data_IF_013040833916
#
_entry.id   IF_013040833916
#
_cell.length_a   1.000
_cell.length_b   1.000
_cell.length_c   1.000
_cell.angle_alpha   90.00
_cell.angle_beta   90.00
_cell.angle_gamma   90.00
#
_symmetry.space_group_name_H-M   'P 1'
#
loop_
_entity.id
_entity.type
_entity.pdbx_description
1 polymer ?
#
# COMPACT_ATOMS: atom_id res chain seq x y z
N UNK A 1 -35.21 30.83 -41.37
CA UNK A 1 -35.20 32.29 -41.06
C UNK A 1 -33.66 32.87 -40.49
N UNK A 2 -33.16 33.86 -40.96
CA UNK A 2 -31.95 34.77 -40.21
C UNK A 2 -30.97 34.37 -39.66
N UNK A 3 -29.77 33.93 -39.47
CA UNK A 3 -28.83 34.76 -40.50
C UNK A 3 -28.29 35.92 -39.25
N UNK A 4 -26.81 35.71 -40.02
CA UNK A 4 -26.12 37.22 -39.62
C UNK A 4 -25.51 37.10 -38.07
N UNK A 5 -24.41 36.96 -37.38
CA UNK A 5 -23.15 37.80 -38.05
C UNK A 5 -21.82 37.75 -37.39
N UNK A 6 -20.64 37.42 -37.88
CA UNK A 6 -19.46 37.93 -37.37
C UNK A 6 -19.11 38.86 -37.20
N UNK A 7 -17.91 39.08 -36.55
CA UNK A 7 -16.66 40.37 -36.57
C UNK A 7 -14.97 39.79 -35.65
N UNK A 8 -14.46 40.58 -36.54
CA UNK A 8 -12.84 40.04 -36.30
C UNK A 8 -12.11 41.11 -36.40
N UNK A 9 -10.87 41.07 -35.85
CA UNK A 9 -9.35 41.55 -36.04
C UNK A 9 -9.17 42.41 -34.94
N UNK A 10 -7.68 42.64 -34.38
CA UNK A 10 -7.42 43.73 -34.03
C UNK A 10 -5.93 43.78 -33.07
N UNK A 11 -4.58 43.10 -33.62
CA UNK A 11 -3.21 43.86 -33.36
C UNK A 11 -2.35 44.55 -34.46
N UNK A 12 -1.17 44.79 -33.91
CA UNK A 12 -0.12 45.22 -33.31
C UNK A 12 0.39 46.51 -32.61
N UNK A 13 1.00 47.50 -32.34
CA UNK A 13 2.48 46.97 -32.02
C UNK A 13 3.33 47.39 -30.82
N UNK A 14 4.89 47.06 -30.70
CA UNK A 14 5.97 47.81 -30.21
C UNK A 14 5.95 48.92 -29.85
N UNK A 15 7.04 48.93 -28.67
CA UNK A 15 8.23 49.48 -28.37
C UNK A 15 8.57 48.84 -27.19
N UNK A 16 10.22 48.75 -27.35
CA UNK A 16 11.14 49.18 -28.04
C UNK A 16 12.76 49.40 -26.76
N UNK A 17 13.88 49.64 -27.17
CA UNK A 17 15.07 49.66 -26.41
C UNK A 17 15.67 49.06 -24.97
N UNK A 18 16.86 49.46 -24.33
CA UNK A 18 18.15 49.09 -25.32
C UNK A 18 19.37 48.34 -24.58
N UNK A 19 20.36 47.44 -25.28
CA UNK A 19 21.52 47.71 -25.38
C UNK A 19 22.44 48.30 -24.00
N UNK A 20 23.22 47.48 -23.34
CA UNK A 20 24.25 48.14 -22.29
C UNK A 20 25.47 46.69 -22.25
N UNK A 21 26.49 46.95 -23.03
CA UNK A 21 27.69 46.07 -23.13
C UNK A 21 28.78 46.16 -21.93
N UNK A 22 29.82 44.99 -22.39
CA UNK A 22 30.69 45.86 -21.56
C UNK A 22 31.64 43.98 -20.51
N UNK A 23 32.58 43.87 -21.52
CA UNK A 23 34.14 43.29 -20.78
C UNK A 23 34.58 42.13 -20.25
N UNK A 24 35.04 41.49 -21.23
CA UNK A 24 36.01 39.75 -20.21
C UNK A 24 37.12 40.20 -19.57
N UNK A 25 37.18 39.57 -19.06
CA UNK A 25 38.87 39.41 -18.53
C UNK A 25 39.08 37.88 -18.56
N UNK A 26 40.13 37.31 -18.52
CA UNK A 26 40.68 35.96 -18.56
C UNK A 26 41.65 35.86 -17.12
N UNK A 27 41.37 34.55 -16.41
CA UNK A 27 42.55 34.00 -15.69
C UNK A 27 42.52 32.44 -16.55
N UNK A 28 43.90 31.99 -17.25
CA UNK A 28 43.83 30.18 -17.47
C UNK A 28 44.50 30.32 -16.00
N UNK A 29 44.47 28.99 -15.50
CA UNK A 29 45.50 27.66 -15.35
C UNK A 29 45.00 26.58 -14.65
N UNK A 30 45.80 25.30 -15.08
CA UNK A 30 46.35 24.01 -14.51
C UNK A 30 44.98 23.22 -13.82
N UNK A 31 45.38 22.13 -14.37
CA UNK A 31 45.31 20.77 -13.53
C UNK A 31 45.56 20.40 -11.64
N UNK A 32 44.51 19.49 -11.73
CA UNK A 32 44.75 18.50 -10.56
C UNK A 32 44.27 18.49 -9.62
N UNK A 33 43.76 18.17 -8.80
CA UNK A 33 43.42 16.95 -7.60
C UNK A 33 42.42 16.14 -7.79
N UNK A 34 42.28 14.95 -7.17
CA UNK A 34 41.19 14.03 -7.57
C UNK A 34 40.37 13.95 -5.78
N UNK A 35 40.05 14.49 -5.38
CA UNK A 35 39.12 15.17 -4.33
C UNK A 35 37.74 13.35 -4.74
N UNK A 36 37.67 12.51 -4.11
CA UNK A 36 36.61 12.00 -3.45
C UNK A 36 36.24 12.56 -2.71
N UNK A 37 34.72 12.79 -3.61
CA UNK A 37 33.62 13.48 -2.89
C UNK A 37 32.89 12.15 -2.28
N UNK A 38 32.89 11.66 -0.99
CA UNK A 38 32.41 10.82 -0.84
C UNK A 38 31.34 11.47 0.47
N UNK A 39 30.30 12.04 -0.96
CA UNK A 39 28.58 12.68 -0.73
C UNK A 39 28.46 10.94 0.46
N UNK A 40 27.78 11.53 1.84
CA UNK A 40 27.06 10.66 2.53
C UNK A 40 25.64 10.73 1.60
N UNK A 41 25.21 9.85 1.11
CA UNK A 41 23.94 9.75 0.77
C UNK A 41 23.40 9.71 1.95
N UNK A 42 22.42 10.64 2.43
CA UNK A 42 21.51 10.64 3.32
C UNK A 42 20.40 9.83 2.53
N UNK A 43 20.29 8.74 2.98
CA UNK A 43 19.41 7.40 2.80
C UNK A 43 18.06 8.34 3.51
N UNK A 44 17.66 9.22 2.35
CA UNK A 44 15.82 9.02 3.12
C UNK A 44 15.40 7.73 2.55
N UNK A 45 15.03 7.06 3.44
CA UNK A 45 14.00 5.86 4.14
C UNK A 45 12.92 5.82 3.61
N UNK A 46 12.25 6.05 2.32
CA UNK A 46 11.12 6.52 1.79
C UNK A 46 10.31 5.23 3.06
N UNK A 47 9.54 5.93 3.78
CA UNK A 47 8.27 5.45 4.29
C UNK A 47 7.83 4.22 2.92
N UNK A 48 7.50 3.04 4.16
CA UNK A 48 7.13 1.72 3.27
C UNK A 48 5.35 1.93 2.82
N UNK A 49 5.17 1.68 2.03
CA UNK A 49 3.78 1.19 1.70
C UNK A 49 3.07 0.58 2.25
N UNK A 50 1.90 1.02 2.32
CA UNK A 50 1.15 -0.09 3.66
C UNK A 50 -0.60 -0.56 2.55
N UNK A 51 -0.56 -1.19 1.23
CA UNK A 51 -1.32 -1.62 0.14
C UNK A 51 -2.46 -2.30 1.57
N UNK A 52 -3.41 -1.51 1.30
CA UNK A 52 -4.85 -2.48 2.12
C UNK A 52 -5.62 -2.44 1.29
N UNK A 53 -6.33 -4.24 1.39
CA UNK A 53 -7.45 -4.04 1.16
C UNK A 53 -8.87 -3.77 2.10
N UNK A 54 -10.18 -4.17 1.85
CA UNK A 54 -11.19 -3.77 2.78
C UNK A 54 -11.70 -5.34 3.27
N UNK A 55 -12.02 -6.00 2.21
CA UNK A 55 -12.85 -7.57 2.80
C UNK A 55 -12.15 -8.23 3.02
N UNK A 56 -12.01 -8.49 4.13
CA UNK A 56 -11.65 -9.29 5.08
C UNK A 56 -10.39 -8.78 6.47
N UNK A 57 -9.40 -8.03 5.90
CA UNK A 57 -8.81 -7.17 6.59
C UNK A 57 -9.85 -5.81 7.64
N UNK A 58 -10.42 -5.20 6.93
CA UNK A 58 -11.04 -4.12 7.60
C UNK A 58 -12.45 -4.73 8.02
N UNK A 59 -13.70 -5.38 6.62
CA UNK A 59 -14.43 -5.96 6.57
C UNK A 59 -14.57 -7.11 7.18
N UNK A 60 -15.31 -7.67 8.44
CA UNK A 60 -14.85 -9.09 8.79
C UNK A 60 -15.92 -9.59 8.38
N UNK A 61 -16.12 -10.14 7.05
CA UNK A 61 -17.21 -10.43 6.27
C UNK A 61 -17.62 -11.77 6.79
N UNK A 62 -16.44 -12.76 7.58
CA UNK A 62 -17.14 -14.10 7.77
C UNK A 62 -18.03 -13.58 9.07
N UNK A 63 -17.86 -12.57 9.67
CA UNK A 63 -19.36 -12.13 10.63
C UNK A 63 -20.81 -11.64 9.68
N UNK A 64 -20.49 -11.38 8.57
CA UNK A 64 -21.90 -11.19 7.59
C UNK A 64 -22.63 -12.08 8.07
N UNK A 65 -24.41 -11.73 8.28
CA UNK A 65 -25.49 -11.97 8.84
C UNK A 65 -25.22 -12.86 10.32
N UNK A 66 -24.23 -12.94 10.86
CA UNK A 66 -24.23 -13.39 12.00
C UNK A 66 -24.41 -12.29 13.51
N UNK A 67 -25.00 -12.73 14.36
CA UNK A 67 -25.35 -12.01 15.88
C UNK A 67 -24.72 -11.25 16.24
N UNK A 68 -24.01 -10.05 16.28
CA UNK A 68 -22.93 -9.52 16.96
C UNK A 68 -22.75 -9.40 18.13
N UNK A 69 -22.49 -10.23 18.94
CA UNK A 69 -21.91 -10.15 20.58
C UNK A 69 -20.78 -9.88 20.76
N UNK A 70 -19.89 -9.80 19.68
CA UNK A 70 -18.80 -8.59 20.47
C UNK A 70 -18.92 -7.14 21.08
N UNK A 71 -19.36 -6.34 21.37
CA UNK A 71 -19.07 -4.77 21.38
C UNK A 71 -17.98 -3.97 20.92
N UNK A 72 -16.89 -4.43 20.78
CA UNK A 72 -16.16 -3.84 19.87
C UNK A 72 -15.85 -4.14 18.25
N UNK A 73 -17.24 -4.78 17.67
CA UNK A 73 -17.85 -4.75 16.32
C UNK A 73 -18.56 -3.97 16.28
N UNK A 74 -19.28 -3.24 14.96
CA UNK A 74 -20.36 -2.98 14.30
C UNK A 74 -20.54 -3.05 12.98
N UNK A 75 -22.02 -3.15 13.06
CA UNK A 75 -22.42 -3.45 11.66
C UNK A 75 -22.36 -2.28 11.13
N UNK A 76 -22.80 -1.60 9.81
CA UNK A 76 -22.70 -0.84 8.78
C UNK A 76 -22.89 -1.22 7.87
N UNK A 77 -24.63 -0.26 7.09
CA UNK A 77 -25.01 -0.58 5.87
C UNK A 77 -25.02 0.94 5.08
N UNK A 78 -23.68 0.15 4.02
CA UNK A 78 -22.92 1.01 3.21
C UNK A 78 -23.96 1.29 1.83
N UNK A 79 -24.30 2.58 1.82
CA UNK A 79 -25.19 2.86 0.25
C UNK A 79 -24.17 3.23 -0.69
N UNK A 80 -23.51 2.50 -1.69
CA UNK A 80 -22.94 2.60 -2.84
C UNK A 80 -23.37 3.08 -3.91
N UNK A 81 -24.49 2.77 -4.13
CA UNK A 81 -25.25 3.90 -5.09
C UNK A 81 -26.73 4.44 -4.61
N UNK A 82 -26.78 5.49 -4.76
CA UNK A 82 -27.76 6.70 -4.12
C UNK A 82 -29.21 6.12 -4.11
N UNK A 83 -29.65 5.73 -5.38
CA UNK A 83 -30.78 4.82 -5.49
C UNK A 83 -31.13 3.57 -4.52
N UNK A 84 -30.17 2.72 -3.59
CA UNK A 84 -30.32 1.68 -3.48
C UNK A 84 -30.40 0.13 -3.87
N UNK A 85 -29.83 0.59 -5.24
CA UNK A 85 -29.71 -0.56 -6.32
C UNK A 85 -28.61 -1.31 -5.87
N UNK A 86 -27.45 -0.84 -5.16
CA UNK A 86 -26.37 -1.52 -4.55
C UNK A 86 -25.85 -1.19 -3.23
N UNK A 87 -26.19 -2.21 -2.12
CA UNK A 87 -25.69 -1.60 -0.28
C UNK A 87 -24.59 -2.57 -0.31
N UNK A 88 -24.02 -2.47 0.52
CA UNK A 88 -23.02 -3.63 1.24
C UNK A 88 -22.78 -3.60 2.94
N UNK A 89 -23.24 -4.42 3.85
CA UNK A 89 -23.07 -4.70 5.33
C UNK A 89 -21.64 -5.11 5.16
N UNK A 90 -21.40 -3.63 5.89
CA UNK A 90 -19.62 -4.25 6.33
C UNK A 90 -19.75 -4.27 7.75
N UNK A 91 -18.80 -5.19 8.68
CA UNK A 91 -18.88 -5.72 10.25
C UNK A 91 -17.48 -4.77 10.13
N UNK A 92 -17.31 -3.70 10.99
CA UNK A 92 -15.71 -3.10 11.28
C UNK A 92 -15.97 -3.58 12.89
N UNK A 93 -14.66 -3.02 12.98
CA UNK A 93 -14.11 -3.29 14.61
C UNK A 93 -13.86 -1.89 15.12
N UNK A 94 -14.58 -1.10 16.31
CA UNK A 94 -14.42 -0.31 16.50
C UNK A 94 -13.14 0.38 16.85
N UNK A 95 -11.87 -0.27 16.91
CA UNK A 95 -10.47 0.03 17.12
C UNK A 95 -9.71 0.36 15.94
N UNK A 96 -10.30 0.19 14.30
CA UNK A 96 -9.70 0.34 13.41
C UNK A 96 -9.40 1.58 12.96
N UNK A 97 -10.24 2.51 13.35
CA UNK A 97 -9.58 3.95 12.87
C UNK A 97 -8.80 4.29 13.52
N UNK A 98 -8.77 4.43 14.86
CA UNK A 98 -7.10 4.41 15.91
C UNK A 98 -6.01 4.13 15.56
N UNK A 99 -5.78 2.48 15.06
CA UNK A 99 -4.80 1.58 14.17
C UNK A 99 -4.49 2.07 12.86
N UNK A 100 -5.35 2.19 11.78
CA UNK A 100 -4.73 2.60 11.02
C UNK A 100 -4.40 4.37 11.16
N UNK A 101 -4.73 5.07 11.76
CA UNK A 101 -3.65 6.34 12.65
C UNK A 101 -2.50 5.75 12.95
N UNK A 102 -2.34 5.18 13.59
CA UNK A 102 -1.20 4.43 14.27
C UNK A 102 -0.41 3.97 13.01
N UNK A 103 -0.79 3.24 12.20
CA UNK A 103 -0.12 2.64 11.24
C UNK A 103 0.42 3.80 10.05
N UNK A 104 -0.56 4.50 9.92
CA UNK A 104 0.13 5.93 9.08
C UNK A 104 1.33 6.70 9.58
N UNK A 105 1.65 6.50 11.09
CA UNK A 105 3.08 7.26 11.54
C UNK A 105 3.90 6.42 10.87
N UNK A 106 3.87 4.85 10.28
CA UNK A 106 5.16 3.95 10.02
C UNK A 106 4.84 3.99 8.44
N UNK A 107 4.10 4.11 7.76
CA UNK A 107 3.66 3.74 6.51
C UNK A 107 2.39 4.48 5.75
N UNK A 108 2.95 4.80 4.38
CA UNK A 108 2.33 5.04 3.34
C UNK A 108 0.86 4.03 3.22
N UNK A 109 -0.25 5.01 4.11
CA UNK A 109 -1.18 3.42 4.21
C UNK A 109 -2.33 4.14 2.38
N UNK A 110 -2.07 3.41 1.69
CA UNK A 110 -2.59 3.00 0.13
C UNK A 110 -3.58 2.00 0.08
N UNK A 111 -4.97 2.43 -0.31
CA UNK A 111 -6.01 1.35 -0.69
C UNK A 111 -5.72 0.58 -1.65
N UNK A 112 -5.80 -0.92 -1.58
CA UNK A 112 -5.77 -2.02 -2.82
C UNK A 112 -7.12 -2.81 -2.79
N UNK A 113 -7.93 -2.55 -2.56
CA UNK A 113 -9.59 -3.01 -3.04
C UNK A 113 -10.14 -3.24 -4.58
N UNK A 114 -10.76 -4.02 -4.17
CA UNK A 114 -12.09 -3.50 -5.55
C UNK A 114 -13.19 -2.33 -5.00
N UNK A 115 -12.88 -2.14 -3.67
CA UNK A 115 -14.08 -0.88 -3.85
C UNK A 115 -13.42 0.40 -4.24
N UNK A 116 -12.18 0.56 -5.06
CA UNK A 116 -11.95 1.45 -5.55
C UNK A 116 -11.56 3.11 -4.81
N UNK A 117 -11.99 3.68 -5.80
CA UNK A 117 -12.50 5.27 -4.98
C UNK A 117 -13.74 5.07 -3.66
N UNK A 118 -14.36 4.16 -3.89
CA UNK A 118 -15.47 4.17 -3.17
C UNK A 118 -14.58 4.03 -1.54
N UNK A 119 -13.48 3.02 -1.39
CA UNK A 119 -13.07 3.34 0.25
C UNK A 119 -12.71 4.54 0.55
N UNK A 120 -12.77 5.33 -0.07
CA UNK A 120 -12.37 6.54 0.94
C UNK A 120 -13.76 7.65 1.01
N UNK A 121 -14.48 7.28 -0.19
CA UNK A 121 -15.85 8.16 -0.32
C UNK A 121 -16.78 7.30 1.00
N UNK A 122 -16.88 5.99 1.58
CA UNK A 122 -17.71 5.79 2.63
C UNK A 122 -17.16 4.98 3.72
N UNK A 123 -15.54 4.48 3.45
CA UNK A 123 -14.80 4.30 4.91
C UNK A 123 -14.49 4.88 5.33
N UNK A 124 -13.18 6.09 4.60
CA UNK A 124 -12.87 6.67 5.77
C UNK A 124 -13.66 7.97 6.31
N UNK A 125 -14.54 8.13 5.86
CA UNK A 125 -15.11 8.77 7.51
C UNK A 125 -16.18 8.56 8.57
N UNK A 126 -16.19 7.02 8.44
CA UNK A 126 -16.15 5.93 9.17
C UNK A 126 -15.57 5.63 10.06
N UNK A 127 -14.05 5.83 9.48
CA UNK A 127 -12.73 5.63 10.43
C UNK A 127 -12.40 6.47 11.21
N UNK A 128 -12.81 7.92 10.85
CA UNK A 128 -12.09 9.03 11.18
C UNK A 128 -10.74 8.84 10.81
N UNK A 129 -10.24 8.92 9.35
CA UNK A 129 -9.39 8.72 8.58
C UNK A 129 -9.42 10.03 7.43
N UNK A 130 -8.23 10.27 7.25
CA UNK A 130 -8.14 10.85 5.34
C UNK A 130 -8.85 10.51 4.49
N UNK A 131 -9.84 11.74 4.19
CA UNK A 131 -10.84 11.63 3.14
C UNK A 131 -10.52 10.82 1.62
N UNK A 132 -9.16 11.23 1.46
CA UNK A 132 -7.64 11.46 0.26
C UNK A 132 -6.82 10.71 0.64
N UNK A 133 -7.08 9.02 0.88
CA UNK A 133 -5.90 8.46 0.85
C UNK A 133 -5.53 7.83 -0.47
N UNK A 134 -4.15 7.94 -1.02
CA UNK A 134 -4.03 7.13 -2.20
C UNK A 134 -4.42 5.98 -2.71
N UNK A 135 -4.98 5.57 -3.47
CA UNK A 135 -5.69 4.20 -4.07
C UNK A 135 -4.76 3.62 -5.38
N UNK A 136 -4.96 2.19 -5.31
CA UNK A 136 -4.38 1.21 -6.85
C UNK A 136 -5.93 0.85 -7.37
N UNK A 137 -5.81 0.95 -8.65
CA UNK A 137 -6.99 0.48 -9.53
C UNK A 137 -7.06 -0.92 -9.24
N UNK A 138 -7.99 -1.60 -8.58
CA UNK A 138 -8.28 -3.08 -8.48
C UNK A 138 -9.55 -3.00 -9.26
N UNK A 139 -9.34 -4.13 -10.11
CA UNK A 139 -10.29 -4.67 -11.04
C UNK A 139 -11.18 -5.90 -10.34
N UNK A 140 -10.98 -6.70 -9.89
CA UNK A 140 -11.59 -7.57 -8.70
C UNK A 140 -11.22 -7.84 -7.48
N UNK A 141 -12.14 -8.61 -6.49
CA UNK A 141 -11.41 -8.96 -5.28
C UNK A 141 -10.64 -10.07 -5.10
N UNK A 142 -9.91 -10.60 -6.47
CA UNK A 142 -8.81 -12.02 -6.48
C UNK A 142 -7.47 -10.99 -5.99
N UNK A 143 -6.56 -11.06 -5.61
CA UNK A 143 -5.07 -10.68 -5.47
C UNK A 143 -4.72 -10.62 -6.47
N UNK A 144 -5.00 -11.82 -7.64
CA UNK A 144 -3.70 -11.99 -8.33
C UNK A 144 -3.86 -11.07 -9.81
N UNK A 145 -5.51 -10.56 -9.76
CA UNK A 145 -5.94 -9.63 -10.61
C UNK A 145 -5.00 -7.87 -10.01
N UNK A 146 -4.58 -8.31 -8.39
CA UNK A 146 -4.31 -6.63 -7.95
C UNK A 146 -3.20 -6.49 -8.30
N UNK A 147 -2.19 -8.05 -8.70
CA UNK A 147 -0.75 -7.64 -7.96
C UNK A 147 -0.04 -6.88 -9.22
N UNK A 148 -0.20 -6.97 -10.41
CA UNK A 148 0.57 -5.52 -11.20
C UNK A 148 0.05 -4.33 -10.96
N UNK A 149 -1.17 -3.86 -10.47
CA UNK A 149 -1.42 -2.74 -9.97
C UNK A 149 -0.95 -2.52 -8.45
N UNK A 150 -0.17 -2.99 -7.80
CA UNK A 150 0.28 -3.23 -6.35
C UNK A 150 1.82 -3.10 -6.88
N UNK A 151 2.08 -3.64 -7.48
CA UNK A 151 3.64 -3.89 -8.27
C UNK A 151 4.04 -2.70 -8.36
N UNK A 152 3.32 -2.14 -9.60
CA UNK A 152 3.23 -1.01 -10.16
C UNK A 152 3.36 0.26 -9.26
N UNK A 153 2.26 0.73 -8.19
CA UNK A 153 2.41 1.45 -7.28
C UNK A 153 3.16 1.19 -5.97
N UNK A 154 3.85 -0.03 -6.00
CA UNK A 154 4.93 -0.03 -5.04
C UNK A 154 6.77 0.70 -5.72
N UNK A 155 6.03 1.06 -6.81
CA UNK A 155 7.95 1.24 -7.20
C UNK A 155 9.03 0.44 -6.68
N UNK A 156 10.08 1.44 -6.56
CA UNK A 156 11.52 0.83 -5.19
C UNK A 156 11.00 0.90 -4.24
N UNK A 157 9.88 1.18 -3.70
CA UNK A 157 9.92 1.32 -2.47
C UNK A 157 9.27 -0.21 -1.38
N UNK A 158 9.92 -0.11 -0.16
CA UNK A 158 8.94 -1.55 0.29
C UNK A 158 7.97 -1.37 1.04
N UNK A 159 6.97 -2.18 0.84
CA UNK A 159 6.11 -2.31 0.77
C UNK A 159 5.38 -3.95 2.00
N UNK A 160 4.18 -3.24 2.67
CA UNK A 160 3.08 -4.29 3.28
C UNK A 160 2.49 -4.34 2.50
N UNK A 161 1.67 -6.15 2.67
CA UNK A 161 -0.26 -6.03 1.64
C UNK A 161 -0.63 -6.76 2.12
N UNK A 162 -1.51 -6.29 2.72
CA UNK A 162 -2.81 -6.93 3.94
C UNK A 162 -4.04 -7.27 2.72
N UNK A 163 -4.33 -8.48 2.56
CA UNK A 163 -5.31 -8.93 1.74
C UNK A 163 -5.86 -10.41 2.48
N UNK A 164 -6.76 -10.87 2.41
CA UNK A 164 -7.39 -12.36 3.29
C UNK A 164 -7.49 -13.06 2.20
N UNK A 165 -7.04 -13.28 1.11
CA UNK A 165 -7.03 -14.10 0.14
C UNK A 165 -5.17 -14.30 -0.15
N UNK A 166 -4.40 -13.44 -0.36
CA UNK A 166 -3.05 -13.73 -0.53
C UNK A 166 -2.87 -14.70 -0.23
N UNK A 167 -1.66 -15.56 -1.27
CA UNK A 167 -1.80 -17.09 -1.75
C UNK A 167 -0.58 -16.71 -1.68
N UNK A 168 0.76 -18.32 -1.83
CA UNK A 168 2.21 -18.72 -2.06
C UNK A 168 2.24 -18.73 -3.45
N UNK A 169 1.32 -18.54 -4.26
CA UNK A 169 1.74 -17.91 -5.70
C UNK A 169 1.59 -16.57 -5.97
N UNK A 170 1.29 -16.04 -5.11
CA UNK A 170 1.40 -14.09 -5.02
C UNK A 170 2.87 -14.19 -4.51
N UNK A 171 3.03 -14.87 -3.40
CA UNK A 171 4.35 -14.27 -2.65
C UNK A 171 5.46 -14.69 -3.62
N UNK A 172 5.39 -15.53 -4.25
CA UNK A 172 6.44 -16.54 -5.25
C UNK A 172 6.40 -15.24 -6.45
N UNK A 173 5.09 -14.97 -7.22
CA UNK A 173 5.66 -13.80 -8.24
C UNK A 173 6.05 -12.32 -7.30
N UNK A 174 5.68 -12.03 -6.24
CA UNK A 174 6.28 -10.78 -6.05
C UNK A 174 8.22 -11.18 -5.28
N UNK A 175 8.30 -11.58 -5.19
CA UNK A 175 9.99 -12.47 -4.76
C UNK A 175 10.74 -12.64 -6.77
N UNK A 176 10.00 -12.66 -7.25
CA UNK A 176 10.17 -12.69 -9.50
C UNK A 176 10.24 -11.28 -9.68
N UNK A 177 9.95 -10.07 -8.82
CA UNK A 177 9.60 -8.61 -9.24
C UNK A 177 10.07 -7.63 -8.33
N UNK A 178 10.40 -8.42 -7.04
CA UNK A 178 11.20 -6.83 -6.01
C UNK A 178 12.76 -6.94 -6.68
N UNK A 179 13.04 -5.48 -6.57
CA UNK A 179 14.70 -5.27 -6.64
C UNK A 179 15.21 -5.17 -5.33
N UNK A 180 16.94 -5.44 -5.40
CA UNK A 180 17.67 -4.96 -4.00
C UNK A 180 17.46 -3.69 -3.94
N UNK A 181 17.79 -3.25 -2.86
CA UNK A 181 16.79 -3.86 -1.32
C UNK A 181 15.93 -4.07 -1.45
N UNK A 182 14.60 -4.11 -1.68
CA UNK A 182 13.20 -3.94 -1.51
C UNK A 182 12.86 -5.07 -1.26
N UNK A 183 11.75 -5.18 -0.19
CA UNK A 183 11.53 -5.99 1.00
C UNK A 183 9.71 -5.63 0.79
N UNK A 184 8.89 -7.21 1.10
CA UNK A 184 7.59 -7.13 1.39
C UNK A 184 7.14 -7.97 2.05
N UNK A 185 6.49 -7.23 3.09
CA UNK A 185 5.74 -8.32 3.77
C UNK A 185 3.83 -8.63 3.04
N UNK A 186 3.76 -9.81 3.15
CA UNK A 186 2.33 -10.38 2.43
C UNK A 186 1.39 -10.88 3.88
N UNK A 187 0.52 -10.05 3.87
CA UNK A 187 -0.17 -10.65 5.14
C UNK A 187 -1.50 -10.81 5.27
N UNK A 188 -2.33 -11.84 5.26
CA UNK A 188 -3.09 -12.61 5.40
C UNK A 188 -4.49 -13.01 6.56
N UNK A 189 -5.28 -11.35 6.65
CA UNK A 189 -5.79 -11.86 8.44
C UNK A 189 -6.58 -12.82 8.02
N UNK A 190 -7.03 -13.54 9.35
CA UNK A 190 -8.06 -14.26 9.34
C UNK A 190 -9.58 -13.27 9.28
N UNK A 191 -10.50 -13.79 8.53
CA UNK A 191 -12.09 -12.89 7.91
C UNK A 191 -12.99 -12.55 9.18
N UNK A 192 -12.64 -12.77 10.13
CA UNK A 192 -13.38 -13.24 11.65
C UNK A 192 -12.37 -12.07 12.30
N UNK A 193 -11.19 -11.56 12.27
CA UNK A 193 -11.09 -10.95 13.20
C UNK A 193 -9.84 -9.73 12.66
N UNK A 194 -9.22 -10.05 11.01
CA UNK A 194 -8.87 -8.58 10.43
C UNK A 194 -7.49 -8.26 10.79
N UNK A 195 -7.05 -6.96 10.43
CA UNK A 195 -5.89 -6.45 10.67
C UNK A 195 -5.77 -6.55 12.04
N UNK A 196 -6.72 -5.96 13.13
CA UNK A 196 -6.26 -6.05 13.96
C UNK A 196 -5.42 -7.20 14.93
N UNK A 197 -5.43 -8.38 14.71
CA UNK A 197 -4.05 -9.23 15.24
C UNK A 197 -3.11 -8.76 14.30
N UNK A 198 -2.59 -8.21 13.18
CA UNK A 198 -1.83 -8.64 12.58
C UNK A 198 -0.77 -6.77 12.34
N UNK A 199 -1.61 -5.78 13.25
CA UNK A 199 -0.86 -4.50 13.50
C UNK A 199 0.66 -4.61 14.32
N UNK A 200 0.91 -5.56 15.14
CA UNK A 200 1.89 -5.95 15.69
C UNK A 200 3.06 -6.30 14.61
N UNK A 201 2.78 -7.80 14.00
CA UNK A 201 3.64 -8.29 12.90
C UNK A 201 3.68 -6.59 11.66
N UNK A 202 2.95 -5.95 11.59
CA UNK A 202 3.01 -4.58 10.87
C UNK A 202 4.60 -4.08 10.95
N UNK A 203 3.91 -3.50 12.64
CA UNK A 203 5.18 -2.64 13.28
C UNK A 203 6.18 -3.34 13.72
N UNK A 204 5.98 -4.54 13.90
CA UNK A 204 7.23 -5.55 13.55
C UNK A 204 8.62 -5.75 12.65
N UNK A 205 7.58 -5.75 11.52
CA UNK A 205 8.50 -5.72 10.52
C UNK A 205 9.13 -4.15 9.77
N UNK A 206 8.33 -3.26 9.99
CA UNK A 206 8.72 -1.84 9.75
C UNK A 206 9.59 -1.53 10.33
N UNK A 207 10.22 -1.82 11.69
CA UNK A 207 11.61 -1.79 12.24
C UNK A 207 12.85 -2.68 12.13
N UNK A 208 12.23 -3.20 10.88
CA UNK A 208 13.49 -4.48 10.26
C UNK A 208 13.98 -4.03 8.89
N UNK A 209 13.29 -2.96 8.45
CA UNK A 209 13.22 -2.67 6.93
C UNK A 209 14.34 -2.69 6.60
N UNK A 210 15.31 -1.77 6.61
CA UNK A 210 16.92 -1.35 6.50
C UNK A 210 17.86 -2.19 7.59
N UNK A 211 17.80 -3.17 7.90
CA UNK A 211 18.65 -3.83 8.64
C UNK A 211 18.60 -5.55 8.04
N UNK A 212 17.99 -5.74 7.06
CA UNK A 212 17.78 -6.94 6.92
C UNK A 212 18.15 -7.02 5.28
N UNK A 213 19.29 -6.86 5.05
CA UNK A 213 19.80 -7.90 3.84
C UNK A 213 20.37 -9.37 4.28
N UNK A 214 19.85 -9.40 6.07
CA UNK A 214 19.96 -10.54 6.29
C UNK A 214 19.47 -12.33 6.06
N UNK A 215 19.85 -12.84 4.95
CA UNK A 215 19.58 -13.87 4.49
C UNK A 215 19.37 -14.60 5.95
N UNK A 216 18.07 -15.22 6.33
CA UNK A 216 17.57 -15.93 7.78
C UNK A 216 18.24 -17.39 7.70
N UNK A 217 18.42 -17.90 9.44
CA UNK A 217 19.08 -18.82 9.50
C UNK A 217 18.19 -19.95 8.90
N UNK A 218 19.07 -21.32 8.74
CA UNK A 218 17.89 -22.97 8.27
C UNK A 218 17.11 -23.02 9.37
N UNK A 219 17.09 -22.89 10.63
CA UNK A 219 16.07 -23.04 11.04
C UNK A 219 14.87 -22.42 10.89
N UNK A 220 14.86 -21.18 10.78
CA UNK A 220 13.63 -20.34 10.18
C UNK A 220 13.23 -20.67 8.89
N UNK A 221 13.83 -20.72 7.88
CA UNK A 221 13.94 -21.65 6.70
C UNK A 221 12.97 -22.70 6.89
N UNK A 222 13.90 -23.70 7.45
CA UNK A 222 13.07 -25.31 7.80
C UNK A 222 11.81 -25.09 8.70
N UNK A 223 11.46 -23.88 9.56
CA UNK A 223 10.38 -23.63 9.75
C UNK A 223 9.27 -23.27 8.79
N UNK A 224 9.33 -22.36 7.98
CA UNK A 224 8.51 -21.51 7.21
C UNK A 224 8.15 -23.05 6.28
N UNK A 225 9.50 -23.45 6.34
CA UNK A 225 8.66 -25.01 4.84
C UNK A 225 7.97 -25.79 5.77
N UNK A 226 7.89 -25.89 6.93
CA UNK A 226 7.10 -26.75 7.95
C UNK A 226 5.62 -26.10 8.19
N UNK A 227 5.53 -24.59 7.90
CA UNK A 227 4.34 -23.84 7.84
C UNK A 227 3.68 -23.76 6.66
N UNK A 228 4.47 -23.56 5.26
CA UNK A 228 3.74 -23.91 3.53
C UNK A 228 3.40 -25.27 3.62
N UNK A 229 3.51 -26.37 4.05
CA UNK A 229 3.12 -28.31 4.23
C UNK A 229 1.72 -27.92 4.74
N UNK A 230 1.01 -26.62 5.97
CA UNK A 230 -0.07 -26.55 6.57
C UNK A 230 -1.06 -26.27 5.35
N UNK A 231 -0.92 -25.55 4.80
CA UNK A 231 -1.84 -24.72 3.53
C UNK A 231 -2.24 -23.61 4.38
N UNK A 232 -2.09 -23.14 5.15
CA UNK A 232 -2.77 -22.19 6.04
C UNK A 232 -2.08 -21.00 6.41
N UNK A 233 -1.34 -20.24 6.13
CA UNK A 233 -0.06 -19.32 5.95
C UNK A 233 -1.11 -17.85 6.37
N UNK A 234 -0.62 -16.87 7.47
CA UNK A 234 -1.10 -15.61 7.57
C UNK A 234 0.05 -14.64 7.14
N UNK A 235 0.84 -15.02 6.72
CA UNK A 235 2.00 -13.80 6.77
C UNK A 235 3.51 -14.66 6.01
N UNK A 236 3.24 -13.75 4.38
CA UNK A 236 5.17 -14.12 4.44
C UNK A 236 5.74 -13.16 4.17
N UNK A 237 7.16 -13.02 4.49
CA UNK A 237 8.35 -12.46 4.46
C UNK A 237 8.82 -12.38 2.69
N UNK A 238 8.79 -11.72 2.28
CA UNK A 238 9.41 -11.67 0.68
C UNK A 238 10.27 -11.11 0.67
N UNK A 239 11.76 -11.13 -0.02
CA UNK A 239 12.88 -10.40 -0.55
C UNK A 239 13.31 -11.16 -1.37
N UNK A 240 14.21 -10.43 -2.39
CA UNK A 240 14.60 -10.63 -3.89
C UNK A 240 15.36 -11.86 -4.04
N UNK A 241 16.30 -12.53 -3.01
CA UNK A 241 16.78 -13.58 -2.66
C UNK A 241 15.75 -14.50 -2.57
N UNK A 242 14.83 -14.05 -1.76
CA UNK A 242 13.93 -15.26 -0.98
C UNK A 242 12.54 -15.02 -0.55
N UNK A 243 11.68 -16.11 -0.31
CA UNK A 243 10.49 -15.85 0.23
C UNK A 243 10.19 -17.06 1.47
N UNK A 244 9.67 -16.22 2.79
CA UNK A 244 9.41 -16.83 4.17
C UNK A 244 7.85 -17.28 4.30
N UNK A 245 7.66 -18.36 4.52
CA UNK A 245 6.39 -18.00 5.83
C UNK A 245 6.66 -17.84 6.99
N UNK A 246 5.84 -16.12 8.07
CA UNK A 246 6.11 -16.03 8.88
C UNK A 246 5.43 -17.15 10.19
N UNK A 247 4.05 -17.18 9.44
CA UNK A 247 2.91 -17.58 10.74
C UNK A 247 1.86 -18.57 9.65
N UNK A 248 0.87 -19.02 10.94
CA UNK A 248 -0.44 -20.21 10.27
C UNK A 248 -1.56 -19.62 10.98
N UNK A 249 -2.56 -19.26 10.33
CA UNK A 249 -3.83 -18.91 10.49
C UNK A 249 -4.04 -20.79 11.15
N UNK A 250 -3.83 -20.67 12.66
CA UNK A 250 -4.14 -21.11 13.04
C UNK A 250 -6.02 -21.30 12.86
N UNK A 251 -6.65 -22.76 12.61
CA UNK A 251 -7.86 -22.88 12.03
C UNK A 251 -8.62 -22.83 13.54
N UNK A 252 -9.77 -21.62 13.36
CA UNK A 252 -10.79 -22.11 14.14
C UNK A 252 -11.18 -23.42 14.82
N UNK A 253 -11.64 -23.99 15.71
CA UNK A 253 -12.16 -25.17 16.04
C UNK A 253 -13.36 -24.71 15.75
N UNK A 254 -14.35 -25.85 15.04
CA UNK A 254 -15.60 -25.54 14.81
C UNK A 254 -15.99 -26.45 15.99
N UNK A 255 -16.32 -25.03 17.50
CA UNK A 255 -17.16 -25.41 18.14
C UNK A 255 -18.93 -25.95 17.00
N UNK A 256 -19.20 -26.96 17.64
CA UNK A 256 -20.61 -27.52 16.90
C UNK A 256 -21.56 -27.07 17.65
#
# INVERSE_FOLDING_TARGET
>A
MRAVAEKKAGLPPEMANAAGDISSSQIKSTDHAAAKDSAHREVSIEQPILFLDVDGPLNLWGRANRRILNPLLRAHLIHIQPDNSFNVNVVLSRLLGPRLRELGKYFEVRWATSWNQWANQHLSPLLGISKNLPWVRCPNGDPRAKFPEVMAAAGDASFAWVDDYLTEEVAQQTRKKLLSPQCALLVSPHIMCGIDREVAHLLKWFSQIPQTEREPGRREARKAASLLSSGRVSAWLVTPSMVMCLSLRKGAKRYG
#
